data_IF_707092058193
#
_entry.id   IF_707092058193
#
_cell.length_a   1.000
_cell.length_b   1.000
_cell.length_c   1.000
_cell.angle_alpha   90.00
_cell.angle_beta   90.00
_cell.angle_gamma   90.00
#
_symmetry.space_group_name_H-M   'P 1'
#
loop_
_entity.id
_entity.type
_entity.pdbx_description
1 polymer ?
#
# COMPACT_ATOMS: atom_id res chain seq x y z
N UNK A 1 -69.46 62.07 -22.78
CA UNK A 1 -68.98 62.11 -21.90
C UNK A 1 -69.03 60.87 -20.14
N UNK A 2 -68.28 60.76 -19.84
CA UNK A 2 -68.01 59.64 -19.16
C UNK A 2 -68.47 58.12 -19.53
N UNK A 3 -67.67 57.46 -19.42
CA UNK A 3 -67.70 55.53 -19.60
C UNK A 3 -67.35 55.39 -17.67
N UNK A 4 -67.79 54.59 -17.12
CA UNK A 4 -66.96 53.95 -15.92
C UNK A 4 -68.64 53.17 -15.10
N UNK A 5 -68.39 51.65 -14.24
CA UNK A 5 -67.52 50.84 -14.11
C UNK A 5 -67.68 49.71 -14.39
N UNK A 6 -67.41 48.82 -14.56
CA UNK A 6 -67.85 47.31 -14.66
C UNK A 6 -67.53 46.78 -12.74
N UNK A 7 -67.98 45.84 -12.34
CA UNK A 7 -67.74 45.69 -11.04
C UNK A 7 -66.81 43.88 -11.51
N UNK A 8 -65.78 44.40 -10.79
CA UNK A 8 -64.51 43.16 -11.26
C UNK A 8 -64.67 42.58 -9.47
N UNK A 9 -64.62 41.41 -9.01
CA UNK A 9 -64.31 41.04 -8.15
C UNK A 9 -62.59 40.84 -7.73
N UNK A 10 -62.16 41.31 -6.51
CA UNK A 10 -61.01 40.95 -6.66
C UNK A 10 -60.55 38.89 -6.36
N UNK A 11 -59.36 38.90 -6.69
CA UNK A 11 -58.94 37.55 -6.26
C UNK A 11 -58.78 36.85 -5.13
N UNK A 12 -58.72 35.65 -4.76
CA UNK A 12 -58.40 34.99 -3.13
C UNK A 12 -56.70 35.61 -3.12
N UNK A 13 -56.71 35.93 -1.37
CA UNK A 13 -55.76 35.93 -0.63
C UNK A 13 -54.52 35.08 -1.23
N UNK A 14 -53.56 34.76 -1.83
CA UNK A 14 -52.18 33.99 -1.98
C UNK A 14 -51.90 33.91 -0.11
N UNK A 15 -51.87 33.18 0.71
CA UNK A 15 -51.27 32.93 1.75
C UNK A 15 -49.85 32.34 1.99
N UNK A 16 -48.95 33.40 2.41
CA UNK A 16 -47.43 32.31 2.62
C UNK A 16 -46.96 31.48 2.19
N UNK A 17 -46.78 30.26 1.30
CA UNK A 17 -45.61 29.60 1.14
C UNK A 17 -44.16 29.51 1.48
N UNK A 18 -43.96 31.44 1.72
CA UNK A 18 -42.66 31.18 1.49
C UNK A 18 -41.83 31.31 3.04
N UNK A 19 -42.85 30.64 3.93
CA UNK A 19 -42.18 31.00 5.43
C UNK A 19 -42.49 29.26 5.92
N UNK A 20 -42.62 28.16 5.50
CA UNK A 20 -42.38 27.27 5.73
C UNK A 20 -40.95 26.10 5.22
N UNK A 21 -40.55 26.79 3.81
CA UNK A 21 -39.88 26.73 3.48
C UNK A 21 -38.43 27.07 4.23
N UNK A 22 -38.68 28.19 4.89
CA UNK A 22 -37.53 28.79 5.79
C UNK A 22 -37.64 28.02 7.06
N UNK A 23 -38.46 27.78 8.10
CA UNK A 23 -38.53 26.90 9.24
C UNK A 23 -37.80 25.45 9.20
N UNK A 24 -38.02 24.60 8.07
CA UNK A 24 -37.27 23.48 7.32
C UNK A 24 -35.83 23.41 6.86
N UNK A 25 -35.23 24.48 6.45
CA UNK A 25 -34.04 24.79 6.20
C UNK A 25 -33.25 24.87 7.55
N UNK A 26 -34.16 25.83 8.64
CA UNK A 26 -33.22 26.03 10.03
C UNK A 26 -33.43 24.51 10.62
N UNK A 27 -34.49 23.89 10.63
CA UNK A 27 -34.44 22.81 11.74
C UNK A 27 -33.45 21.57 10.99
N UNK A 28 -32.96 21.38 9.86
CA UNK A 28 -31.83 20.80 8.99
C UNK A 28 -30.72 21.27 9.48
N UNK A 29 -30.05 22.77 9.30
CA UNK A 29 -29.25 23.22 9.60
C UNK A 29 -28.41 22.62 11.10
N UNK A 30 -29.54 23.11 11.88
CA UNK A 30 -28.99 22.71 13.66
C UNK A 30 -29.20 21.27 13.47
N UNK A 31 -29.92 20.65 12.95
CA UNK A 31 -29.62 19.16 12.96
C UNK A 31 -28.19 18.16 12.72
N UNK A 32 -28.00 19.00 11.36
CA UNK A 32 -26.74 18.40 10.72
C UNK A 32 -25.23 19.20 11.75
N UNK A 33 -25.61 20.59 12.09
CA UNK A 33 -24.26 20.81 13.18
C UNK A 33 -24.48 19.83 14.24
N UNK A 34 -25.54 19.59 14.99
CA UNK A 34 -25.77 18.28 16.23
C UNK A 34 -25.20 17.07 15.76
N UNK A 35 -24.81 16.81 14.95
CA UNK A 35 -24.96 15.56 14.14
C UNK A 35 -22.91 15.13 14.18
N UNK A 36 -22.38 16.69 13.28
CA UNK A 36 -21.09 16.76 13.55
C UNK A 36 -20.37 17.22 14.65
N UNK A 37 -21.05 17.37 15.47
CA UNK A 37 -20.95 17.72 16.46
C UNK A 37 -20.25 16.45 17.86
N UNK A 38 -21.36 15.07 17.80
CA UNK A 38 -21.71 14.04 18.02
C UNK A 38 -20.82 12.99 17.67
N UNK A 39 -20.07 13.21 16.64
CA UNK A 39 -19.45 12.74 15.29
C UNK A 39 -18.03 13.23 16.15
N UNK A 40 -17.46 14.11 16.40
CA UNK A 40 -16.40 14.55 16.73
C UNK A 40 -15.91 14.54 17.93
N UNK A 41 -17.29 13.99 19.50
CA UNK A 41 -17.02 13.84 20.59
C UNK A 41 -16.78 12.15 20.93
N UNK A 42 -16.83 11.36 19.80
CA UNK A 42 -17.00 10.00 19.23
C UNK A 42 -15.93 9.57 18.89
N UNK A 43 -14.90 10.91 18.63
CA UNK A 43 -13.46 10.19 18.16
C UNK A 43 -12.44 10.60 19.47
N UNK A 44 -12.83 11.75 20.05
CA UNK A 44 -11.69 12.13 20.98
C UNK A 44 -12.07 11.31 22.33
N UNK A 45 -13.02 10.29 22.62
CA UNK A 45 -12.85 9.45 23.82
C UNK A 45 -12.16 8.28 23.61
N UNK A 46 -11.56 7.85 22.69
CA UNK A 46 -10.92 6.65 23.02
C UNK A 46 -9.62 6.62 23.13
N UNK A 47 -8.71 8.11 23.55
CA UNK A 47 -7.60 7.86 23.82
C UNK A 47 -6.99 9.13 24.82
N UNK A 48 -7.22 7.92 26.15
CA UNK A 48 -6.77 8.87 27.23
C UNK A 48 -6.88 7.23 28.43
N UNK A 49 -5.58 6.37 28.27
CA UNK A 49 -4.79 5.78 29.23
C UNK A 49 -3.74 5.21 29.12
N UNK A 50 -2.93 6.38 28.94
CA UNK A 50 -1.16 5.86 29.38
C UNK A 50 -1.10 7.08 30.75
N UNK A 51 -0.93 6.42 31.74
CA UNK A 51 -0.36 7.33 33.25
C UNK A 51 1.47 6.60 33.03
N UNK A 52 2.02 8.17 33.08
CA UNK A 52 3.15 7.18 33.44
C UNK A 52 3.18 7.78 35.04
N UNK A 53 4.42 6.79 35.68
CA UNK A 53 4.53 7.03 36.68
C UNK A 53 5.81 6.44 37.51
N UNK A 54 6.95 7.04 37.12
CA UNK A 54 8.55 7.08 37.65
C UNK A 54 7.86 6.86 39.35
N UNK A 55 8.93 5.95 39.34
CA UNK A 55 9.62 5.62 40.84
C UNK A 55 9.39 5.41 42.18
N UNK A 56 9.56 4.28 42.88
CA UNK A 56 10.59 3.94 43.97
C UNK A 56 10.34 2.44 44.52
N UNK A 57 11.44 2.42 44.67
CA UNK A 57 12.24 1.46 46.05
C UNK A 57 11.81 0.10 46.50
N UNK A 58 12.46 -0.71 47.03
CA UNK A 58 12.82 -1.73 48.17
C UNK A 58 11.72 -2.94 48.27
N UNK A 59 12.26 -3.87 47.96
CA UNK A 59 12.77 -5.17 48.68
C UNK A 59 11.58 -5.71 49.58
N UNK A 60 11.18 -6.79 48.97
CA UNK A 60 10.67 -8.59 49.99
C UNK A 60 11.31 -9.75 49.49
N UNK A 61 11.89 -10.27 50.10
CA UNK A 61 12.04 -12.31 49.68
C UNK A 61 10.89 -12.51 49.79
N UNK A 62 10.76 -13.51 48.91
CA UNK A 62 10.10 -15.04 49.01
C UNK A 62 10.36 -16.06 47.89
N UNK A 63 11.10 -16.88 48.65
CA UNK A 63 11.37 -18.32 48.04
C UNK A 63 9.92 -18.81 47.71
N UNK A 64 9.09 -19.45 47.04
CA UNK A 64 8.59 -20.55 47.01
C UNK A 64 8.49 -21.47 45.92
N UNK A 65 9.25 -22.96 47.09
CA UNK A 65 9.84 -24.12 46.55
C UNK A 65 8.26 -24.70 45.47
N UNK A 66 7.84 -25.40 44.52
CA UNK A 66 7.06 -26.25 44.14
C UNK A 66 7.69 -27.49 44.34
N UNK A 67 6.90 -28.22 45.04
CA UNK A 67 7.60 -29.65 45.37
C UNK A 67 7.00 -30.25 44.51
N UNK A 68 7.96 -31.08 44.29
CA UNK A 68 7.23 -32.65 43.19
C UNK A 68 6.73 -33.44 43.84
N UNK A 69 5.64 -34.34 44.40
CA UNK A 69 5.63 -35.64 45.00
C UNK A 69 5.85 -36.69 44.08
N UNK A 70 6.38 -37.01 44.22
CA UNK A 70 6.74 -38.77 43.87
C UNK A 70 6.19 -39.32 44.26
N UNK A 71 5.26 -40.39 43.82
CA UNK A 71 4.80 -41.73 44.19
C UNK A 71 5.05 -42.51 42.90
N UNK A 72 5.75 -43.67 43.33
CA UNK A 72 6.37 -45.15 42.51
C UNK A 72 5.96 -46.10 43.17
N UNK A 73 5.63 -47.49 42.34
CA UNK A 73 5.81 -48.68 42.08
C UNK A 73 4.83 -48.95 41.08
N UNK A 74 4.69 -49.91 40.16
CA UNK A 74 5.65 -50.96 39.74
C UNK A 74 4.55 -52.26 39.16
N UNK A 75 4.75 -52.85 38.32
CA UNK A 75 6.22 -53.26 37.45
C UNK A 75 5.60 -54.29 36.00
N UNK A 76 6.10 -55.00 35.12
CA UNK A 76 7.01 -55.10 33.80
C UNK A 76 6.18 -55.69 32.81
N UNK A 77 6.20 -55.40 31.64
CA UNK A 77 6.61 -56.34 30.56
C UNK A 77 7.05 -55.77 29.50
N UNK A 78 7.69 -56.36 28.70
CA UNK A 78 9.09 -56.15 27.37
C UNK A 78 8.03 -56.92 26.03
N UNK A 79 8.27 -56.24 24.97
CA UNK A 79 9.14 -55.44 24.55
C UNK A 79 8.27 -54.96 23.13
N UNK A 80 8.23 -53.81 22.35
CA UNK A 80 7.45 -53.42 21.25
C UNK A 80 8.92 -52.28 20.34
N UNK A 81 9.68 -52.69 19.91
CA UNK A 81 10.61 -52.12 18.61
C UNK A 81 9.78 -51.13 18.51
N UNK A 82 10.22 -49.92 18.43
CA UNK A 82 10.08 -48.81 17.47
C UNK A 82 11.24 -47.71 17.38
N UNK A 83 11.86 -47.83 16.46
CA UNK A 83 13.13 -47.01 16.13
C UNK A 83 12.36 -45.63 15.93
N UNK A 84 12.64 -44.10 16.58
CA UNK A 84 12.64 -42.78 16.25
C UNK A 84 12.92 -42.80 15.11
N UNK A 85 11.99 -41.88 13.95
CA UNK A 85 12.85 -41.85 12.79
C UNK A 85 13.51 -40.83 13.18
N UNK A 86 14.72 -40.54 12.43
CA UNK A 86 15.81 -39.21 11.95
C UNK A 86 14.97 -38.24 11.82
N UNK A 87 14.93 -37.38 12.31
CA UNK A 87 14.77 -36.10 12.24
C UNK A 87 15.81 -35.52 11.07
N UNK A 88 15.55 -35.97 9.83
CA UNK A 88 15.73 -35.14 8.59
C UNK A 88 15.50 -33.63 9.09
N UNK A 89 16.29 -32.84 9.37
CA UNK A 89 16.63 -31.66 9.19
C UNK A 89 16.17 -30.93 7.73
N UNK A 90 14.97 -30.64 7.47
CA UNK A 90 15.35 -30.19 6.23
C UNK A 90 15.47 -28.29 6.18
N UNK A 91 17.19 -28.42 5.71
CA UNK A 91 17.86 -26.76 5.92
C UNK A 91 17.19 -26.74 4.53
N UNK A 92 15.99 -26.19 4.25
CA UNK A 92 16.30 -25.36 2.71
C UNK A 92 16.74 -23.49 2.78
N UNK A 93 18.32 -24.03 3.03
CA UNK A 93 18.96 -22.22 2.90
C UNK A 93 18.76 -22.52 0.96
N UNK A 94 18.15 -21.32 0.60
CA UNK A 94 17.79 -21.14 -0.70
C UNK A 94 19.14 -21.64 -1.96
N UNK A 95 18.67 -22.28 -2.57
CA UNK A 95 19.11 -22.03 -3.72
C UNK A 95 19.61 -21.40 -4.45
N UNK A 96 20.63 -20.24 -4.56
CA UNK A 96 20.58 -19.63 -5.77
C UNK A 96 20.77 -20.14 -6.85
N UNK A 97 19.68 -19.17 -7.50
CA UNK A 97 19.14 -19.32 -9.17
C UNK A 97 20.26 -18.75 -9.92
N UNK A 98 21.16 -19.80 -10.80
CA UNK A 98 21.98 -19.58 -11.50
C UNK A 98 21.69 -19.11 -12.62
N UNK A 99 20.20 -18.97 -13.03
CA UNK A 99 19.47 -18.34 -14.32
C UNK A 99 19.36 -16.98 -14.29
N UNK A 100 19.76 -16.98 -15.61
CA UNK A 100 19.08 -15.11 -16.52
C UNK A 100 18.14 -14.62 -15.67
N UNK A 101 17.89 -13.65 -15.47
CA UNK A 101 17.25 -12.56 -14.59
C UNK A 101 15.96 -12.64 -15.40
N UNK A 102 14.86 -12.90 -15.39
CA UNK A 102 13.83 -13.07 -16.21
C UNK A 102 12.93 -11.72 -16.31
N UNK A 103 12.39 -10.64 -17.42
CA UNK A 103 11.72 -9.58 -17.27
C UNK A 103 10.39 -9.39 -17.58
N UNK A 104 9.77 -9.24 -16.60
CA UNK A 104 8.31 -9.10 -17.05
C UNK A 104 7.48 -8.06 -17.28
N UNK A 105 6.36 -8.30 -17.82
CA UNK A 105 5.40 -6.80 -18.47
C UNK A 105 3.79 -7.38 -17.65
N UNK A 106 3.88 -6.37 -16.97
CA UNK A 106 2.31 -6.61 -16.16
C UNK A 106 1.57 -5.42 -16.62
N UNK A 107 0.24 -6.28 -17.03
CA UNK A 107 -0.75 -5.35 -17.27
C UNK A 107 -2.27 -5.94 -16.88
N UNK A 108 -2.58 -5.09 -15.96
CA UNK A 108 -3.71 -5.17 -15.30
C UNK A 108 -5.59 -5.43 -16.71
N UNK A 109 -5.23 -5.03 -17.46
CA UNK A 109 -6.27 -4.73 -18.44
C UNK A 109 -5.95 -5.46 -19.71
N UNK A 110 -6.99 -6.09 -20.81
CA UNK A 110 -6.45 -6.20 -22.19
C UNK A 110 -6.62 -4.62 -23.14
N UNK A 111 -6.00 -4.63 -24.71
CA UNK A 111 -6.50 -3.99 -25.53
C UNK A 111 -7.85 -3.48 -25.73
N UNK A 112 -8.76 -4.17 -25.37
CA UNK A 112 -9.93 -3.78 -25.10
C UNK A 112 -10.44 -3.47 -23.82
N UNK A 113 -10.31 -3.09 -23.22
CA UNK A 113 -10.00 -2.44 -21.91
C UNK A 113 -10.91 -3.18 -20.49
N UNK A 114 -10.73 -4.43 -20.87
CA UNK A 114 -11.15 -5.30 -20.05
C UNK A 114 -10.53 -5.87 -18.80
N UNK A 115 -10.88 -6.43 -17.97
CA UNK A 115 -9.51 -6.94 -16.71
C UNK A 115 -9.05 -8.03 -17.72
N UNK A 116 -7.63 -8.71 -17.23
CA UNK A 116 -7.26 -9.75 -18.29
C UNK A 116 -7.50 -10.91 -16.74
N UNK A 117 -7.34 -12.00 -16.98
CA UNK A 117 -8.07 -13.21 -16.33
C UNK A 117 -6.81 -13.23 -14.95
N UNK A 118 -7.64 -13.62 -14.22
CA UNK A 118 -7.33 -13.27 -13.11
C UNK A 118 -7.05 -11.52 -12.06
N UNK A 119 -7.18 -10.94 -12.83
CA UNK A 119 -7.14 -9.35 -12.31
C UNK A 119 -8.50 -8.74 -11.83
N UNK A 120 -8.84 -8.70 -10.85
CA UNK A 120 -9.65 -7.63 -10.08
C UNK A 120 -10.01 -6.29 -10.08
N UNK A 121 -10.71 -5.32 -10.38
CA UNK A 121 -11.01 -3.98 -10.29
C UNK A 121 -11.60 -4.01 -8.57
N UNK A 122 -10.95 -3.36 -8.05
CA UNK A 122 -11.39 -3.25 -6.76
C UNK A 122 -11.98 -1.89 -6.20
N UNK A 123 -12.31 -1.05 -6.64
CA UNK A 123 -12.81 0.46 -6.69
C UNK A 123 -12.92 0.82 -8.47
N UNK A 124 -14.43 1.07 -8.55
CA UNK A 124 -15.03 1.71 -9.42
C UNK A 124 -15.21 3.51 -9.02
N UNK A 125 -14.69 4.30 -10.10
CA UNK A 125 -14.68 5.30 -10.90
C UNK A 125 -14.98 6.73 -9.40
N UNK A 126 -13.63 6.78 -9.21
CA UNK A 126 -13.78 8.13 -8.17
C UNK A 126 -13.19 8.75 -8.60
N UNK A 127 -12.63 10.21 -8.98
CA UNK A 127 -12.69 11.30 -8.90
C UNK A 127 -11.72 12.24 -8.33
N UNK A 128 -10.39 11.52 -9.22
CA UNK A 128 -9.38 11.99 -8.36
C UNK A 128 -8.84 13.51 -8.34
N UNK A 129 -8.26 14.30 -7.44
CA UNK A 129 -7.25 15.40 -8.14
C UNK A 129 -5.92 14.95 -7.70
N UNK A 130 -5.03 15.54 -8.98
CA UNK A 130 -3.81 15.28 -9.24
C UNK A 130 -3.63 15.30 -10.37
N UNK A 131 -2.30 15.36 -10.76
CA UNK A 131 -1.44 15.09 -11.85
C UNK A 131 -1.02 14.18 -12.15
N UNK A 132 -0.96 13.78 -13.48
CA UNK A 132 -0.44 12.51 -13.49
C UNK A 132 0.98 12.81 -14.92
N UNK A 133 1.93 12.09 -14.55
CA UNK A 133 3.43 11.96 -15.18
C UNK A 133 3.92 11.00 -15.77
N UNK A 134 4.96 10.74 -16.99
CA UNK A 134 5.07 9.65 -17.26
C UNK A 134 5.64 8.60 -15.84
N UNK A 135 5.36 7.24 -15.79
CA UNK A 135 5.50 6.52 -15.00
C UNK A 135 7.26 6.10 -14.90
N UNK A 136 7.77 5.87 -13.90
CA UNK A 136 8.93 5.50 -13.73
C UNK A 136 9.38 3.83 -13.68
N UNK A 137 8.52 3.33 -13.93
CA UNK A 137 8.16 1.76 -13.79
C UNK A 137 7.66 1.02 -15.47
N UNK A 138 7.41 2.37 -16.50
CA UNK A 138 6.72 1.71 -17.50
C UNK A 138 7.59 1.47 -18.74
N UNK A 139 7.81 0.09 -19.58
CA UNK A 139 8.48 -0.25 -20.48
C UNK A 139 7.80 0.63 -21.86
N UNK A 140 6.14 1.11 -21.60
CA UNK A 140 5.76 1.61 -22.96
C UNK A 140 4.75 2.54 -22.45
N UNK A 141 4.48 3.35 -23.76
CA UNK A 141 3.93 4.56 -23.52
C UNK A 141 2.18 4.57 -23.20
N UNK A 142 1.88 5.78 -22.72
CA UNK A 142 0.34 5.74 -21.98
C UNK A 142 -0.06 5.10 -20.31
N UNK A 143 1.20 4.79 -19.70
CA UNK A 143 1.76 4.27 -18.62
C UNK A 143 1.94 5.50 -17.76
N UNK A 144 1.27 5.95 -16.34
CA UNK A 144 1.88 7.08 -15.69
C UNK A 144 1.70 6.51 -14.65
N UNK A 145 2.25 7.35 -14.00
CA UNK A 145 2.60 7.81 -12.13
C UNK A 145 1.45 8.90 -12.49
N UNK A 146 0.60 8.62 -10.99
CA UNK A 146 -0.71 9.39 -10.68
C UNK A 146 -0.80 9.70 -9.30
N UNK A 147 -1.35 10.77 -9.23
CA UNK A 147 -2.03 11.40 -7.64
C UNK A 147 -0.78 11.77 -6.84
N UNK A 148 -1.28 11.85 -5.13
CA UNK A 148 0.03 12.16 -4.43
C UNK A 148 1.06 11.29 -4.30
N UNK A 149 2.52 11.50 -4.17
CA UNK A 149 3.46 10.33 -4.00
C UNK A 149 2.98 9.03 -2.99
N UNK A 150 1.90 9.62 -2.21
CA UNK A 150 1.55 8.30 -1.12
C UNK A 150 0.63 7.29 -1.38
N UNK A 151 -0.13 7.76 -2.61
CA UNK A 151 -1.42 7.07 -3.30
C UNK A 151 -0.44 5.86 -3.61
N UNK A 152 0.57 5.44 -4.23
CA UNK A 152 1.44 4.34 -4.57
C UNK A 152 1.15 3.93 -5.88
N UNK A 153 0.46 4.84 -6.92
CA UNK A 153 0.00 4.92 -8.12
C UNK A 153 0.84 4.67 -9.11
N UNK A 154 2.33 4.17 -9.12
CA UNK A 154 3.29 3.96 -10.09
C UNK A 154 2.80 3.70 -11.24
N UNK A 155 1.89 2.79 -11.68
CA UNK A 155 1.30 2.22 -12.81
C UNK A 155 0.23 2.18 -13.12
N UNK A 156 -0.17 3.45 -13.79
CA UNK A 156 -1.42 3.84 -14.02
C UNK A 156 -1.48 3.58 -15.79
N UNK A 157 -2.39 2.83 -16.10
CA UNK A 157 -2.71 2.63 -17.54
C UNK A 157 -4.16 3.47 -18.29
N UNK A 158 -3.99 4.07 -18.81
CA UNK A 158 -4.34 5.12 -19.24
C UNK A 158 -5.18 4.63 -20.28
N UNK A 159 -6.56 4.74 -20.76
CA UNK A 159 -7.82 4.68 -21.76
C UNK A 159 -8.11 6.10 -22.25
N UNK A 160 -7.50 6.05 -23.38
CA UNK A 160 -7.91 7.60 -24.38
C UNK A 160 -8.95 7.53 -24.59
N UNK A 161 -10.14 6.97 -24.84
CA UNK A 161 -11.46 6.77 -25.20
C UNK A 161 -11.99 7.39 -24.44
N UNK A 162 -11.69 7.04 -23.04
CA UNK A 162 -12.53 6.93 -21.56
C UNK A 162 -12.27 7.98 -21.06
N UNK A 163 -11.00 8.23 -20.92
CA UNK A 163 -10.14 8.67 -19.96
C UNK A 163 -9.87 8.59 -18.11
N UNK A 164 -10.31 6.87 -18.94
CA UNK A 164 -9.83 6.34 -17.05
C UNK A 164 -8.68 5.33 -17.14
N UNK A 165 -8.25 5.96 -15.63
CA UNK A 165 -7.11 5.63 -15.77
C UNK A 165 -7.38 3.75 -14.94
N UNK A 166 -6.32 2.45 -15.34
CA UNK A 166 -6.49 1.85 -14.47
C UNK A 166 -5.15 1.45 -13.95
N UNK A 167 -5.28 1.83 -12.12
CA UNK A 167 -4.30 1.45 -11.66
C UNK A 167 -3.64 0.50 -10.57
N UNK A 168 -3.17 -0.28 -10.93
CA UNK A 168 -2.32 -1.37 -9.86
C UNK A 168 -1.62 -1.07 -8.87
N UNK A 169 -1.63 -1.47 -7.78
CA UNK A 169 -0.93 -0.22 -6.88
C UNK A 169 0.71 -1.47 -6.12
N UNK A 170 0.65 -2.85 -6.84
CA UNK A 170 1.56 -3.66 -6.46
C UNK A 170 1.72 -4.67 -7.56
N UNK A 171 2.43 -5.02 -8.08
CA UNK A 171 3.07 -5.82 -9.43
C UNK A 171 2.59 -7.51 -9.00
N UNK A 172 2.80 -7.51 -7.66
CA UNK A 172 2.45 -8.73 -7.23
C UNK A 172 0.84 -9.51 -7.26
N UNK A 173 -0.15 -8.02 -6.78
CA UNK A 173 -1.27 -8.31 -6.16
C UNK A 173 -1.98 -8.19 -7.60
N UNK A 174 -3.13 -8.92 -8.13
CA UNK A 174 -4.02 -8.37 -9.48
C UNK A 174 -5.14 -8.03 -8.92
N UNK A 175 -4.89 -7.09 -8.49
CA UNK A 175 -6.03 -5.99 -7.87
C UNK A 175 -5.66 -4.66 -8.60
N UNK A 176 -6.53 -3.82 -9.17
CA UNK A 176 -6.51 -2.16 -9.45
C UNK A 176 -7.70 -1.99 -9.17
N UNK A 177 -7.26 -0.44 -9.07
CA UNK A 177 -8.28 0.04 -8.97
C UNK A 177 -8.43 1.53 -10.09
N UNK A 178 -9.93 1.37 -10.76
CA UNK A 178 -10.15 2.83 -11.85
C UNK A 178 -10.45 3.84 -11.54
N UNK A 179 -9.89 5.00 -11.86
CA UNK A 179 -9.90 6.66 -11.80
C UNK A 179 -10.41 7.27 -12.56
N UNK A 180 -10.80 8.68 -12.54
CA UNK A 180 -10.31 9.84 -13.28
C UNK A 180 -9.55 11.08 -12.71
N UNK A 181 -8.87 11.54 -12.82
CA UNK A 181 -7.72 12.51 -12.91
C UNK A 181 -8.11 13.92 -13.16
N UNK A 182 -8.61 14.85 -12.15
CA UNK A 182 -8.31 16.13 -12.39
C UNK A 182 -7.42 16.81 -12.14
N UNK A 183 -6.54 17.05 -13.29
CA UNK A 183 -4.93 17.66 -13.08
C UNK A 183 -4.28 17.47 -14.87
N UNK A 184 -3.24 17.69 -15.06
CA UNK A 184 -2.68 18.20 -15.91
C UNK A 184 -2.29 16.15 -16.42
N UNK A 185 -2.64 15.99 -17.35
CA UNK A 185 -2.02 14.55 -18.20
C UNK A 185 -0.75 15.65 -18.75
N UNK A 186 0.31 15.32 -18.46
CA UNK A 186 1.60 15.62 -19.47
C UNK A 186 2.07 14.10 -19.90
N UNK A 187 1.60 14.25 -21.63
CA UNK A 187 1.85 13.47 -22.14
C UNK A 187 3.50 13.87 -22.65
N UNK A 188 4.26 12.82 -22.01
CA UNK A 188 5.48 12.65 -22.78
C UNK A 188 5.29 10.97 -22.62
N UNK A 189 6.82 10.60 -23.45
CA UNK A 189 7.10 9.60 -23.68
C UNK A 189 7.58 8.57 -22.77
N UNK A 190 7.57 7.19 -22.67
CA UNK A 190 8.42 6.45 -21.97
C UNK A 190 10.15 7.58 -21.75
N UNK A 191 9.68 7.38 -19.96
CA UNK A 191 11.11 7.63 -19.40
C UNK A 191 12.87 6.58 -19.85
N UNK A 192 13.62 7.55 -20.01
CA UNK A 192 14.83 6.85 -20.28
C UNK A 192 15.12 6.17 -19.49
N UNK A 193 15.76 4.84 -19.23
CA UNK A 193 16.05 4.34 -18.36
C UNK A 193 14.99 4.14 -17.19
N UNK A 194 13.88 3.56 -17.55
CA UNK A 194 13.02 2.66 -15.79
C UNK A 194 13.41 1.80 -15.19
N UNK A 195 13.07 1.88 -14.32
CA UNK A 195 13.37 1.08 -12.79
C UNK A 195 12.34 -0.01 -13.19
N UNK A 196 12.83 -1.20 -12.59
CA UNK A 196 11.57 -2.06 -12.26
C UNK A 196 10.63 -1.95 -11.19
N UNK A 197 9.24 -1.90 -11.48
CA UNK A 197 8.56 -2.28 -10.66
C UNK A 197 8.51 -2.65 -9.39
N UNK A 198 8.75 -4.14 -9.48
CA UNK A 198 9.12 -4.62 -8.09
C UNK A 198 9.97 -5.73 -8.68
N UNK A 199 10.48 -6.42 -7.82
CA UNK A 199 11.20 -7.83 -8.00
C UNK A 199 11.39 -8.62 -7.58
N UNK A 200 11.38 -9.98 -7.35
CA UNK A 200 11.56 -11.21 -6.97
C UNK A 200 13.35 -11.57 -6.84
N UNK A 201 13.78 -11.96 -5.83
CA UNK A 201 14.64 -11.89 -5.43
C UNK A 201 15.34 -13.85 -5.82
N UNK A 202 16.18 -14.12 -5.73
CA UNK A 202 16.65 -15.49 -5.56
C UNK A 202 16.64 -16.28 -4.65
N UNK A 203 16.40 -15.69 -3.60
CA UNK A 203 15.48 -16.31 -1.89
C UNK A 203 14.31 -15.88 -2.09
N UNK A 204 13.26 -15.77 -2.85
CA UNK A 204 12.30 -15.51 -3.03
C UNK A 204 11.66 -14.32 -2.66
N UNK A 205 12.63 -12.94 -1.72
CA UNK A 205 12.05 -12.31 -1.70
C UNK A 205 11.31 -11.49 -2.65
N UNK A 206 9.96 -10.84 -2.37
CA UNK A 206 9.31 -9.87 -3.27
C UNK A 206 9.51 -8.45 -2.65
N UNK A 207 10.27 -7.44 -3.91
CA UNK A 207 10.31 -6.24 -3.04
C UNK A 207 9.83 -5.15 -3.68
N UNK A 208 8.90 -4.31 -3.52
CA UNK A 208 8.56 -3.28 -4.78
C UNK A 208 9.48 -1.85 -4.28
N UNK A 209 9.49 -1.17 -5.69
CA UNK A 209 9.65 0.36 -5.94
C UNK A 209 9.79 1.10 -4.96
N UNK A 210 10.58 1.71 -4.13
CA UNK A 210 10.08 2.55 -3.19
C UNK A 210 8.90 3.68 -3.48
N UNK A 211 7.70 3.68 -2.21
CA UNK A 211 6.36 4.19 -2.66
C UNK A 211 6.75 5.29 -1.57
N UNK A 212 5.84 6.67 -1.58
CA UNK A 212 6.10 7.44 -0.80
C UNK A 212 6.72 7.24 0.77
N UNK A 213 6.16 7.76 1.83
CA UNK A 213 6.39 7.57 2.99
C UNK A 213 7.67 8.21 3.52
N UNK A 214 8.04 8.21 5.12
CA UNK A 214 9.06 8.53 6.06
C UNK A 214 9.79 6.77 5.76
N UNK A 215 11.49 7.15 5.18
CA UNK A 215 12.28 5.98 5.34
C UNK A 215 12.69 5.95 5.90
N UNK A 216 13.35 5.40 6.80
CA UNK A 216 14.72 5.55 7.39
C UNK A 216 15.90 5.98 6.76
N UNK A 217 17.16 6.18 7.36
CA UNK A 217 18.59 6.74 6.87
C UNK A 217 19.61 6.02 7.19
N UNK A 218 20.62 5.80 6.38
CA UNK A 218 22.16 5.34 7.14
C UNK A 218 23.19 6.48 7.81
N UNK A 219 24.06 6.39 8.24
CA UNK A 219 25.19 6.81 8.54
C UNK A 219 26.42 6.74 7.34
N UNK A 220 26.34 5.90 6.41
CA UNK A 220 26.66 5.83 5.32
C UNK A 220 26.14 6.00 4.04
N UNK A 221 25.51 6.54 3.92
CA UNK A 221 24.81 7.55 2.76
C UNK A 221 23.97 6.22 1.88
N UNK A 222 23.87 5.34 2.04
CA UNK A 222 22.65 4.40 1.23
C UNK A 222 21.40 4.77 1.60
N UNK A 223 20.67 4.56 0.37
CA UNK A 223 18.92 5.20 0.50
C UNK A 223 18.71 3.84 0.28
N UNK A 224 17.15 3.97 1.06
CA UNK A 224 16.29 2.72 0.48
C UNK A 224 15.43 2.75 -0.63
N UNK A 225 15.20 1.96 -1.33
CA UNK A 225 15.30 1.82 -2.66
C UNK A 225 13.88 1.48 -3.01
N UNK A 226 14.12 -0.11 -2.69
CA UNK A 226 12.83 -1.33 -2.42
C UNK A 226 12.44 -1.69 -1.22
N UNK A 227 11.63 -1.96 -0.70
CA UNK A 227 11.11 -2.68 0.59
C UNK A 227 10.49 -4.04 -0.17
N UNK A 228 11.00 -4.91 0.87
CA UNK A 228 11.14 -6.10 0.45
C UNK A 228 10.05 -7.02 1.60
N UNK A 229 8.64 -6.73 1.76
CA UNK A 229 7.90 -7.16 2.40
C UNK A 229 7.51 -6.17 3.57
N UNK A 230 6.34 -6.24 4.04
CA UNK A 230 5.35 -5.60 4.52
C UNK A 230 5.81 -5.17 5.95
N UNK A 231 7.58 -5.24 6.54
CA UNK A 231 7.96 -4.94 7.45
C UNK A 231 8.72 -5.14 8.24
N UNK A 232 9.81 -5.90 7.52
CA UNK A 232 11.50 -5.66 7.75
C UNK A 232 12.39 -4.66 7.62
N UNK A 233 13.35 -4.36 8.55
CA UNK A 233 13.96 -3.75 8.31
C UNK A 233 15.10 -3.34 7.39
N UNK A 234 15.02 -4.75 6.49
CA UNK A 234 15.86 -5.22 5.41
C UNK A 234 14.91 -4.94 4.07
N UNK A 235 16.05 -4.20 3.15
CA UNK A 235 15.61 -3.53 2.00
C UNK A 235 16.69 -3.33 0.68
N UNK A 236 16.48 -3.10 -0.29
CA UNK A 236 17.22 -3.08 -1.45
C UNK A 236 17.95 -1.43 -1.27
N UNK A 237 19.12 -1.30 -1.23
CA UNK A 237 19.87 -0.23 -0.83
C UNK A 237 20.46 0.49 -2.28
N UNK A 238 20.74 1.93 -2.26
CA UNK A 238 21.71 1.89 -3.67
C UNK A 238 22.49 3.56 -2.82
N UNK A 239 23.81 3.83 -3.26
CA UNK A 239 24.41 5.06 -3.33
C UNK A 239 23.95 5.89 -3.94
N UNK A 240 23.85 7.37 -3.74
CA UNK A 240 23.22 8.44 -4.18
C UNK A 240 23.53 8.42 -5.65
N UNK A 241 23.08 8.58 -7.05
CA UNK A 241 23.50 8.81 -8.04
C UNK A 241 24.21 7.18 -8.49
N UNK A 242 24.68 6.15 -7.96
CA UNK A 242 24.45 4.76 -8.47
C UNK A 242 23.28 4.09 -9.11
N UNK A 243 22.96 3.01 -9.76
CA UNK A 243 22.23 1.99 -10.54
C UNK A 243 22.02 1.13 -8.98
N UNK A 244 20.44 0.87 -9.00
CA UNK A 244 20.03 0.48 -8.16
C UNK A 244 19.95 -1.54 -8.08
N UNK A 245 19.96 -1.37 -9.06
CA UNK A 245 19.79 -2.62 -9.69
C UNK A 245 21.02 -2.63 -10.69
N UNK A 246 21.96 -3.37 -10.34
CA UNK A 246 23.23 -3.67 -11.84
C UNK A 246 22.33 -4.97 -12.67
N UNK A 247 22.29 -4.38 -13.47
CA UNK A 247 22.03 -5.22 -14.91
C UNK A 247 22.83 -4.99 -15.94
N UNK A 248 23.91 -4.73 -15.89
CA UNK A 248 25.16 -5.15 -16.95
C UNK A 248 25.70 -6.27 -17.11
N UNK A 249 25.27 -7.36 -16.56
CA UNK A 249 25.21 -9.15 -16.58
C UNK A 249 24.04 -9.64 -17.39
N UNK A 250 23.84 -10.84 -17.63
CA UNK A 250 22.18 -11.55 -17.80
C UNK A 250 22.37 -11.58 -16.15
N UNK A 251 22.56 -11.93 -15.45
CA UNK A 251 21.69 -12.10 -14.29
C UNK A 251 22.42 -11.00 -13.42
N UNK A 252 21.02 -10.37 -13.27
CA UNK A 252 21.41 -8.93 -12.21
C UNK A 252 21.11 -9.20 -10.84
N UNK A 253 22.02 -8.13 -10.36
CA UNK A 253 22.29 -8.19 -9.07
C UNK A 253 21.58 -6.95 -7.99
N UNK A 254 21.37 -6.64 -6.60
CA UNK A 254 21.05 -5.81 -6.21
C UNK A 254 21.43 -5.76 -4.79
N UNK A 255 21.94 -4.79 -3.92
CA UNK A 255 22.20 -4.28 -2.32
C UNK A 255 21.17 -4.71 -1.47
N UNK A 256 21.06 -5.45 -0.95
CA UNK A 256 20.22 -5.77 0.28
C UNK A 256 20.89 -5.29 1.76
N UNK A 257 20.21 -4.86 2.35
CA UNK A 257 20.58 -4.38 4.05
C UNK A 257 19.41 -3.89 4.76
N UNK A 258 19.86 -3.44 5.79
CA UNK A 258 19.16 -2.70 7.03
C UNK A 258 19.04 -1.51 6.69
N UNK A 259 18.18 -1.18 7.49
CA UNK A 259 17.75 0.50 7.21
C UNK A 259 17.00 1.00 8.49
N UNK A 260 17.35 2.27 9.00
CA UNK A 260 17.50 2.50 10.36
C UNK A 260 17.15 4.37 10.69
N UNK A 261 17.31 4.77 11.68
CA UNK A 261 17.30 6.49 11.92
C UNK A 261 18.59 6.79 12.38
N UNK A 262 20.02 6.31 11.21
CA UNK A 262 20.77 6.67 11.29
C UNK A 262 22.04 6.12 11.84
N UNK A 263 21.72 4.90 12.04
CA UNK A 263 22.82 3.78 12.74
C UNK A 263 24.02 3.36 11.92
N UNK A 264 25.10 3.00 12.44
CA UNK A 264 26.22 2.08 11.78
C UNK A 264 24.98 1.01 11.40
N UNK A 265 25.51 0.35 10.32
CA UNK A 265 24.92 -1.01 9.53
C UNK A 265 25.76 -1.72 9.07
N UNK A 266 26.25 -2.66 8.71
CA UNK A 266 26.94 -3.77 8.02
C UNK A 266 26.71 -3.63 6.10
N UNK A 267 28.09 -4.10 5.80
CA UNK A 267 27.72 -3.03 4.08
C UNK A 267 26.83 -4.33 3.72
N UNK A 268 25.96 -3.45 2.84
CA UNK A 268 25.18 -4.13 2.06
C UNK A 268 25.69 -5.38 0.85
N UNK A 269 24.83 -6.06 1.33
CA UNK A 269 25.28 -7.56 0.46
C UNK A 269 24.27 -7.86 -0.62
N UNK A 270 25.35 -8.35 -2.05
CA UNK A 270 24.59 -8.42 -2.87
C UNK A 270 23.72 -9.74 -3.14
N UNK A 271 22.51 -9.39 -3.82
CA UNK A 271 21.47 -10.65 -3.90
C UNK A 271 20.86 -10.54 -5.47
N UNK A 272 21.17 -12.16 -5.79
CA UNK A 272 20.51 -12.18 -7.17
C UNK A 272 19.17 -11.80 -7.44
N UNK A 273 18.86 -11.32 -8.47
CA UNK A 273 17.27 -11.05 -9.12
C UNK A 273 17.14 -12.41 -10.16
N UNK A 274 15.72 -13.22 -9.67
CA UNK A 274 15.26 -13.91 -10.69
C UNK A 274 14.44 -13.14 -11.23
N UNK A 275 13.73 -12.21 -10.96
CA UNK A 275 12.93 -11.73 -11.86
C UNK A 275 12.46 -10.42 -11.39
N UNK A 276 12.50 -9.30 -12.77
CA UNK A 276 12.31 -7.96 -12.85
C UNK A 276 10.42 -7.83 -13.38
N UNK A 277 10.01 -6.94 -12.96
CA UNK A 277 8.21 -6.83 -13.35
C UNK A 277 8.57 -5.21 -13.20
N UNK A 278 8.02 -4.94 -14.68
CA UNK A 278 7.68 -3.19 -14.82
C UNK A 278 6.43 -3.51 -15.49
N UNK A 279 5.75 -2.21 -14.96
CA UNK A 279 4.75 -2.03 -15.93
C UNK A 279 4.44 -2.05 -17.20
N UNK A 280 3.64 -2.34 -18.30
CA UNK A 280 3.72 -2.72 -19.50
C UNK A 280 2.70 -3.14 -20.32
N UNK A 281 1.90 -2.78 -21.58
CA UNK A 281 1.15 -3.86 -22.35
C UNK A 281 1.62 -5.50 -22.96
N UNK A 282 1.16 -6.22 -22.20
CA UNK A 282 0.84 -7.31 -23.13
C UNK A 282 0.03 -7.28 -24.47
N UNK A 283 0.93 -8.55 -25.19
CA UNK A 283 0.73 -8.90 -26.36
C UNK A 283 -0.58 -9.89 -26.27
#
# INVERSE_FOLDING_TARGET
MSPDQSRTSPPASARNRTGLLWSIAAVLAVLIVGLVIAIIALQTSGNSDVTQADDLTETHVAEETVVVTDTTAADPTEPGESTPPAATTSTTQGETRDDATEVRRISPVTDDWLPRDGWTVTNTTEMMQGDCYPSPVALDDGIYRCGPSAMSANACFHNPDSGVFYCPFNPFTPEFRAYYFAGEITHTPVIDDPMPWGLELDDARQCTARQGGAWGWRADDYVGAYSCGGGSDEVILALPGEPVVDDSDDKWAVLMGEMGQGEDFPAPQPVGVAVAYYAGWQD
#
